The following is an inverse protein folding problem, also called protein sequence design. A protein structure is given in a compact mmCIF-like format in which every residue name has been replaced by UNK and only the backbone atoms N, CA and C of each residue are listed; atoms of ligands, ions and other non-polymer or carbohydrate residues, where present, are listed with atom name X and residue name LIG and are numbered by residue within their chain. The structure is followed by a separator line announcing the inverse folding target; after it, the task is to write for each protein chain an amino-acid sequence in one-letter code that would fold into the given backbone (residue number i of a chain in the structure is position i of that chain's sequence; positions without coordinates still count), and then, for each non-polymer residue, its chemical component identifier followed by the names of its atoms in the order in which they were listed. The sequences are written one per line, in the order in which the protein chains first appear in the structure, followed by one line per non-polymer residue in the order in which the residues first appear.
data_IF_515031773583
#
_entry.id   IF_515031773583
#
_cell.length_a   1.000
_cell.length_b   1.000
_cell.length_c   1.000
_cell.angle_alpha   90.00
_cell.angle_beta   90.00
_cell.angle_gamma   90.00
#
_symmetry.space_group_name_H-M   'P 1'
#
loop_
_entity.id
_entity.type
_entity.pdbx_description
1 polymer ?
#
# COMPACT_ATOMS: atom_id res chain seq x y z
N UNK A 1 6.02 7.48 -8.34
CA UNK A 1 6.82 6.62 -7.93
C UNK A 1 7.37 6.53 -7.64
N UNK A 2 8.48 6.06 -6.42
CA UNK A 2 9.82 5.37 -6.95
C UNK A 2 10.14 3.47 -6.66
N UNK A 3 10.81 3.32 -7.15
CA UNK A 3 10.54 1.69 -7.10
C UNK A 3 10.42 0.88 -5.76
N UNK A 4 11.17 1.83 -4.70
CA UNK A 4 11.12 1.46 -3.14
C UNK A 4 9.33 1.55 -2.77
N UNK A 5 9.11 3.08 -3.28
CA UNK A 5 7.88 3.11 -2.54
C UNK A 5 6.68 1.95 -3.06
N UNK A 6 6.69 1.72 -4.29
CA UNK A 6 6.00 0.54 -4.98
C UNK A 6 5.96 -0.46 -4.61
N UNK A 7 7.29 -0.85 -4.27
CA UNK A 7 8.25 -2.58 -3.76
C UNK A 7 7.37 -2.46 -2.38
N UNK A 8 7.45 -1.49 -1.28
CA UNK A 8 6.91 -1.36 -0.40
C UNK A 8 5.19 -1.07 -0.20
N UNK A 9 4.93 -1.00 -1.35
CA UNK A 9 3.15 -0.13 -0.89
C UNK A 9 2.52 -1.33 -0.11
N UNK A 10 2.63 -2.11 0.00
CA UNK A 10 1.83 -3.42 1.11
C UNK A 10 2.46 -4.01 1.85
N UNK A 11 3.64 -3.35 2.49
CA UNK A 11 4.52 -3.76 3.24
C UNK A 11 4.55 -2.61 4.77
N UNK A 12 5.27 -3.44 6.11
CA UNK A 12 4.53 -2.42 6.73
C UNK A 12 6.57 -2.69 7.88
N UNK A 13 7.31 -1.60 7.62
CA UNK A 13 8.34 -2.53 9.03
C UNK A 13 8.25 -2.50 10.13
N UNK A 14 9.16 -3.47 10.46
CA UNK A 14 9.53 -3.64 11.86
C UNK A 14 10.47 -3.44 12.37
N UNK A 15 10.86 -2.38 12.93
CA UNK A 15 12.07 -1.68 13.62
C UNK A 15 12.78 -2.56 14.30
N UNK A 16 12.57 -3.00 14.96
CA UNK A 16 13.03 -4.15 15.73
C UNK A 16 14.42 -4.87 14.95
N UNK A 17 13.74 -5.27 13.94
CA UNK A 17 14.26 -6.14 12.83
C UNK A 17 15.59 -5.19 11.89
N UNK A 18 15.17 -4.39 11.97
CA UNK A 18 16.41 -3.15 11.25
C UNK A 18 17.60 -3.21 11.41
N UNK A 19 17.78 -3.16 12.52
CA UNK A 19 19.00 -3.35 13.12
C UNK A 19 19.97 -4.45 12.95
N UNK A 20 19.35 -5.90 13.51
CA UNK A 20 19.52 -7.35 13.22
C UNK A 20 19.77 -7.61 11.64
N UNK A 21 18.94 -6.40 10.99
CA UNK A 21 19.57 -6.86 9.41
C UNK A 21 20.97 -6.34 8.82
N UNK A 22 21.04 -5.22 9.56
CA UNK A 22 22.24 -4.24 9.41
C UNK A 22 21.75 -2.74 8.97
N UNK A 23 20.56 -2.69 9.51
CA UNK A 23 20.69 -0.68 9.37
C UNK A 23 21.52 -0.35 10.13
N UNK A 24 22.23 0.59 9.93
CA UNK A 24 22.52 1.33 11.15
C UNK A 24 21.53 2.55 11.65
N UNK A 25 21.32 2.75 12.41
CA UNK A 25 20.45 4.19 13.13
C UNK A 25 20.90 5.20 13.30
N UNK A 26 20.14 6.50 12.72
CA UNK A 26 20.65 7.59 13.07
C UNK A 26 19.23 8.37 13.85
N UNK A 27 19.72 9.60 14.09
CA UNK A 27 18.47 10.67 14.57
C UNK A 27 16.94 10.73 13.97
N UNK A 28 17.53 10.82 12.20
CA UNK A 28 15.85 10.54 11.88
C UNK A 28 15.93 9.91 11.29
N UNK A 29 16.46 8.46 10.75
CA UNK A 29 16.45 7.52 9.80
C UNK A 29 17.09 6.32 10.41
N UNK A 30 17.05 5.37 9.40
CA UNK A 30 17.78 3.80 9.45
C UNK A 30 18.60 3.76 7.78
N UNK A 31 20.05 3.53 8.09
CA UNK A 31 20.38 3.74 6.55
C UNK A 31 21.15 1.92 6.54
N UNK A 32 21.02 1.66 5.54
CA UNK A 32 21.63 0.71 5.10
C UNK A 32 22.42 0.15 3.08
N UNK A 33 23.84 -0.13 3.61
CA UNK A 33 24.77 -0.27 2.63
C UNK A 33 25.10 -1.44 2.17
N UNK A 34 24.64 -1.65 0.78
CA UNK A 34 25.27 -2.91 0.24
C UNK A 34 25.44 -3.23 -0.97
N UNK A 35 27.17 -3.59 -1.51
CA UNK A 35 27.47 -3.60 -2.62
C UNK A 35 26.68 -5.23 -3.45
N UNK A 36 27.41 -5.00 -4.48
CA UNK A 36 26.45 -5.79 -5.58
C UNK A 36 27.11 -5.67 -7.18
N UNK A 37 26.95 -7.11 -7.82
CA UNK A 37 27.71 -7.18 -8.84
C UNK A 37 28.64 -7.07 -8.54
N UNK A 38 29.60 -7.83 -8.17
CA UNK A 38 30.95 -7.46 -8.04
C UNK A 38 31.94 -6.55 -7.08
N UNK A 39 30.84 -5.66 -6.94
CA UNK A 39 31.28 -4.55 -6.19
C UNK A 39 30.68 -3.57 -7.28
N UNK A 40 30.40 -3.51 -8.24
CA UNK A 40 30.45 -2.18 -9.70
C UNK A 40 29.14 -1.24 -9.27
N UNK A 41 28.31 -1.51 -8.52
CA UNK A 41 26.77 -0.90 -7.40
C UNK A 41 27.59 -1.47 -5.89
N UNK A 42 27.20 -0.03 -6.02
CA UNK A 42 26.38 0.00 -3.98
C UNK A 42 24.76 0.99 -4.13
N UNK A 43 23.79 0.27 -3.11
CA UNK A 43 22.85 0.21 -2.83
C UNK A 43 22.72 1.07 -1.17
N UNK A 44 22.19 2.35 -1.35
CA UNK A 44 22.16 3.13 0.08
C UNK A 44 20.44 3.35 -0.11
N UNK A 45 19.75 2.76 1.27
CA UNK A 45 18.69 2.65 1.29
C UNK A 45 18.66 3.05 2.97
N UNK A 46 17.36 4.20 2.78
CA UNK A 46 17.07 4.63 4.23
C UNK A 46 15.51 4.58 4.51
N UNK A 47 15.77 4.33 5.91
CA UNK A 47 14.11 4.40 6.05
C UNK A 47 13.57 5.19 7.30
N UNK A 48 12.72 6.21 6.85
CA UNK A 48 12.64 7.46 8.07
C UNK A 48 11.38 7.01 9.07
N UNK A 49 12.09 7.30 10.29
CA UNK A 49 11.54 6.60 11.57
C UNK A 49 9.75 6.99 11.01
N UNK A 50 9.05 7.51 10.23
CA UNK A 50 7.76 7.63 9.96
C UNK A 50 7.69 6.22 9.01
N UNK A 51 8.14 5.35 8.31
CA UNK A 51 8.37 4.55 7.76
C UNK A 51 8.12 4.51 6.14
N UNK A 52 8.85 5.93 5.68
CA UNK A 52 9.13 6.20 4.40
C UNK A 52 10.47 5.40 4.04
N UNK A 53 10.05 4.53 2.85
CA UNK A 53 11.82 4.34 1.98
C UNK A 53 12.45 4.65 0.94
N UNK A 54 13.50 5.58 0.99
CA UNK A 54 14.19 5.58 -0.14
C UNK A 54 15.12 4.96 -0.94
N UNK A 55 16.09 4.74 -2.00
CA UNK A 55 17.09 3.99 -1.84
C UNK A 55 17.98 4.88 -2.99
N UNK A 56 19.07 4.65 -3.10
CA UNK A 56 19.47 4.95 -4.67
C UNK A 56 20.79 3.87 -4.68
N UNK A 57 20.90 3.83 -5.90
CA UNK A 57 22.19 2.84 -6.67
C UNK A 57 23.32 3.97 -7.13
N UNK A 58 24.99 3.84 -6.74
CA UNK A 58 25.75 4.16 -6.79
C UNK A 58 26.63 3.62 -7.70
N UNK A 59 26.85 4.07 -8.97
CA UNK A 59 28.36 3.26 -9.80
C UNK A 59 29.29 3.43 -8.74
N UNK A 60 30.05 2.75 -8.68
CA UNK A 60 31.32 2.61 -8.06
C UNK A 60 32.32 3.06 -8.63
N UNK A 61 32.52 2.94 -9.93
CA UNK A 61 33.87 3.47 -10.84
C UNK A 61 33.62 5.09 -11.12
N UNK A 62 32.08 5.56 -11.24
CA UNK A 62 32.13 6.64 -11.46
C UNK A 62 31.81 7.56 -9.90
N UNK A 63 31.43 7.11 -9.22
CA UNK A 63 30.98 7.22 -7.91
C UNK A 63 29.74 8.26 -7.61
N UNK A 64 28.85 7.65 -9.03
CA UNK A 64 27.98 8.91 -9.24
C UNK A 64 26.63 7.98 -9.26
N UNK A 65 25.41 8.51 -8.53
CA UNK A 65 23.90 7.81 -8.84
C UNK A 65 23.71 7.03 -10.42
N UNK A 66 23.31 5.82 -10.56
CA UNK A 66 22.90 5.14 -11.73
C UNK A 66 21.86 5.48 -11.67
N UNK A 67 21.60 6.46 -12.81
CA UNK A 67 19.96 6.78 -12.95
C UNK A 67 19.19 6.01 -14.12
N UNK A 68 20.01 5.44 -15.03
CA UNK A 68 18.94 4.61 -15.97
C UNK A 68 18.76 3.45 -15.24
N UNK A 69 18.62 2.67 -13.63
CA UNK A 69 18.13 2.29 -12.64
C UNK A 69 16.49 2.62 -13.02
N UNK A 70 16.38 4.10 -12.95
CA UNK A 70 15.04 4.64 -12.38
C UNK A 70 14.11 5.22 -14.12
N UNK A 71 15.06 5.05 -15.24
CA UNK A 71 14.01 5.41 -16.26
C UNK A 71 13.29 4.25 -16.60
N UNK A 72 12.24 4.74 -16.92
CA UNK A 72 11.00 3.60 -17.47
C UNK A 72 11.95 3.40 -19.09
N UNK A 73 12.39 4.09 -20.03
CA UNK A 73 12.57 3.90 -21.47
C UNK A 73 13.94 2.86 -21.71
N UNK A 74 14.63 2.89 -20.37
CA UNK A 74 16.60 2.37 -20.25
C UNK A 74 15.68 0.80 -19.97
N UNK A 75 15.85 0.01 -21.53
CA UNK A 75 15.58 -1.46 -21.30
C UNK A 75 16.48 -2.33 -22.20
N UNK A 76 18.12 -1.88 -21.80
CA UNK A 76 19.14 -2.28 -22.36
C UNK A 76 18.96 -3.69 -20.94
N UNK A 77 19.33 -5.01 -21.65
CA UNK A 77 19.93 -6.11 -20.82
C UNK A 77 20.83 -6.28 -19.29
N UNK A 78 21.43 -5.17 -19.45
CA UNK A 78 22.62 -4.58 -18.59
C UNK A 78 21.84 -3.95 -17.65
N UNK A 79 21.23 -2.44 -17.60
CA UNK A 79 20.13 -2.08 -17.22
C UNK A 79 19.18 -3.25 -16.22
N UNK A 80 18.47 -4.28 -16.76
CA UNK A 80 17.58 -5.17 -16.55
C UNK A 80 18.17 -5.88 -15.41
N UNK A 81 19.80 -6.38 -15.75
CA UNK A 81 20.33 -6.85 -14.70
C UNK A 81 20.58 -6.18 -13.33
N UNK A 82 20.77 -5.11 -13.46
CA UNK A 82 21.37 -3.68 -12.12
C UNK A 82 19.66 -3.95 -11.80
N UNK A 83 18.98 -4.07 -12.49
CA UNK A 83 17.51 -3.65 -11.35
C UNK A 83 17.17 -4.70 -11.07
N UNK A 84 17.60 -6.32 -11.49
CA UNK A 84 17.05 -7.40 -10.84
C UNK A 84 17.67 -7.55 -9.37
N UNK A 85 19.18 -7.15 -9.61
CA UNK A 85 19.72 -7.58 -8.18
C UNK A 85 19.56 -6.23 -7.07
N UNK A 86 19.29 -4.95 -7.30
CA UNK A 86 18.76 -4.26 -7.00
C UNK A 86 17.52 -4.91 -5.85
N UNK A 87 16.36 -5.00 -6.63
CA UNK A 87 15.12 -5.78 -6.43
C UNK A 87 15.48 -6.69 -5.40
N UNK A 88 16.18 -7.43 -5.77
CA UNK A 88 16.75 -8.55 -4.54
C UNK A 88 17.19 -8.20 -3.47
N UNK A 89 17.71 -7.20 -3.43
CA UNK A 89 18.25 -6.61 -2.17
C UNK A 89 16.80 -5.92 -1.24
N UNK A 90 16.12 -5.73 -2.37
CA UNK A 90 14.73 -4.89 -1.46
C UNK A 90 13.94 -6.32 -0.98
N UNK A 91 14.01 -7.63 -1.64
CA UNK A 91 13.76 -8.75 -1.42
C UNK A 91 13.87 -9.12 0.03
N UNK A 92 15.41 -9.09 -0.05
CA UNK A 92 15.75 -9.58 1.75
C UNK A 92 15.17 -8.92 2.44
N UNK A 93 15.35 -7.33 2.26
CA UNK A 93 14.79 -6.48 3.81
C UNK A 93 13.28 -7.07 3.87
N UNK A 94 12.74 -6.67 2.87
CA UNK A 94 11.05 -7.19 2.90
C UNK A 94 11.22 -8.44 4.01
N UNK A 95 11.79 -9.11 3.00
CA UNK A 95 11.60 -10.64 4.06
C UNK A 95 12.04 -10.87 5.17
N UNK A 96 13.23 -9.95 6.10
CA UNK A 96 13.26 -10.23 7.06
C UNK A 96 12.91 -8.74 7.66
N UNK A 97 12.44 -8.03 7.06
CA UNK A 97 12.19 -6.45 7.99
C UNK A 97 10.96 -6.10 8.22
N UNK A 98 9.95 -6.72 7.13
CA UNK A 98 8.57 -6.13 7.06
C UNK A 98 7.60 -7.59 7.58
N UNK A 99 6.42 -6.89 8.01
CA UNK A 99 4.81 -7.62 7.86
C UNK A 99 3.83 -7.41 6.47
N UNK A 100 3.58 -8.52 5.80
CA UNK A 100 2.65 -7.77 5.04
C UNK A 100 1.47 -7.48 5.00
N UNK A 101 1.26 -6.51 4.75
CA UNK A 101 -0.66 -5.49 4.51
C UNK A 101 -1.61 -6.02 3.92
N UNK A 102 -2.45 -6.22 4.15
CA UNK A 102 -3.52 -6.61 3.23
C UNK A 102 -4.07 -5.62 2.66
N UNK A 103 -3.76 -4.21 2.67
CA UNK A 103 -3.95 -2.85 2.09
C UNK A 103 -3.08 -2.39 1.77
N UNK A 104 -3.44 -0.92 1.33
CA UNK A 104 -2.12 0.39 1.48
C UNK A 104 -1.95 1.10 1.77
N UNK A 105 -3.59 1.72 1.91
CA UNK A 105 -4.06 2.35 2.98
C UNK A 105 -3.86 2.09 4.67
N UNK A 106 -3.27 2.70 5.76
CA UNK A 106 -3.38 2.37 7.23
C UNK A 106 -4.48 2.39 8.20
N UNK A 107 -5.24 3.00 7.56
CA UNK A 107 -7.15 3.67 7.97
C UNK A 107 -7.79 1.71 7.22
N UNK A 108 -7.45 1.45 6.32
CA UNK A 108 -7.86 0.33 5.77
C UNK A 108 -7.44 -1.02 6.40
N UNK A 109 -6.33 -0.96 6.70
CA UNK A 109 -5.46 -2.42 7.87
C UNK A 109 -5.81 -2.22 9.17
N UNK A 110 -5.84 -0.89 9.75
CA UNK A 110 -6.51 -0.78 11.25
C UNK A 110 -8.37 -1.39 11.30
N UNK A 111 -9.06 -0.93 10.19
CA UNK A 111 -10.67 -1.96 10.02
C UNK A 111 -10.33 -3.41 10.27
N UNK A 112 -9.24 -3.69 8.71
CA UNK A 112 -9.02 -5.11 8.65
C UNK A 112 -9.16 -5.72 10.02
N UNK A 113 -8.16 -5.44 10.36
CA UNK A 113 -7.76 -5.76 12.22
C UNK A 113 -8.43 -5.73 13.01
N UNK A 114 -9.48 -4.60 13.44
CA UNK A 114 -10.30 -4.31 14.37
C UNK A 114 -11.62 -5.54 13.68
N UNK A 115 -11.93 -5.62 12.52
CA UNK A 115 -12.98 -6.58 12.41
C UNK A 115 -12.52 -8.04 12.73
N UNK A 116 -11.49 -8.49 12.23
CA UNK A 116 -10.71 -9.57 12.51
C UNK A 116 -10.46 -10.31 14.13
N UNK A 117 -10.42 -8.93 15.14
CA UNK A 117 -9.96 -9.20 16.78
C UNK A 117 -11.90 -9.11 17.14
N UNK A 118 -12.66 -8.41 16.41
CA UNK A 118 -14.05 -7.65 17.21
C UNK A 118 -14.98 -9.10 16.45
N UNK A 119 -14.89 -9.40 15.31
CA UNK A 119 -15.95 -10.23 15.16
C UNK A 119 -15.31 -11.99 14.55
N UNK A 120 -14.09 -12.30 15.03
CA UNK A 120 -13.33 -13.49 13.99
C UNK A 120 -13.37 -13.45 12.96
N UNK A 121 -14.03 -12.63 12.17
CA UNK A 121 -13.69 -12.92 10.78
C UNK A 121 -12.67 -12.48 10.22
N UNK A 122 -12.72 -12.96 9.21
CA UNK A 122 -11.13 -13.32 8.28
C UNK A 122 -11.85 -12.86 6.31
N UNK A 123 -10.98 -12.14 5.84
CA UNK A 123 -11.01 -11.42 4.73
C UNK A 123 -11.06 -12.91 3.94
N UNK A 124 -12.10 -12.56 2.86
CA UNK A 124 -12.43 -13.29 1.86
C UNK A 124 -11.96 -12.58 0.37
N UNK A 125 -11.43 -12.99 -0.59
CA UNK A 125 -11.56 -12.44 -1.82
C UNK A 125 -12.20 -13.50 -3.12
N UNK A 126 -13.58 -13.03 -2.95
CA UNK A 126 -14.30 -14.00 -3.58
C UNK A 126 -14.01 -14.01 -5.20
N UNK A 127 -13.60 -12.45 -5.85
CA UNK A 127 -13.54 -11.88 -7.18
C UNK A 127 -12.21 -12.76 -7.89
N UNK A 128 -12.52 -13.58 -8.57
CA UNK A 128 -10.94 -13.66 -9.16
C UNK A 128 -10.41 -13.05 -10.52
N UNK A 129 -11.71 -11.75 -10.72
CA UNK A 129 -11.17 -10.72 -12.22
C UNK A 129 -10.75 -9.57 -11.17
N UNK A 130 -10.78 -9.36 -9.64
CA UNK A 130 -10.41 -8.35 -8.90
C UNK A 130 -9.78 -9.14 -7.64
N UNK A 131 -8.63 -9.67 -7.73
CA UNK A 131 -8.35 -9.96 -6.25
C UNK A 131 -7.49 -9.10 -5.11
N UNK A 132 -7.95 -8.21 -5.80
CA UNK A 132 -7.44 -6.93 -4.30
C UNK A 132 -9.06 -6.85 -3.90
N UNK A 133 -10.35 -7.20 -3.74
CA UNK A 133 -11.18 -7.23 -3.63
C UNK A 133 -11.73 -7.81 -2.21
N UNK A 134 -11.29 -6.99 -1.04
CA UNK A 134 -12.09 -8.19 0.21
C UNK A 134 -13.00 -8.15 0.89
N UNK A 135 -14.09 -9.01 0.88
CA UNK A 135 -15.07 -9.43 1.71
C UNK A 135 -15.12 -9.84 3.03
N UNK A 136 -15.89 -9.22 3.96
CA UNK A 136 -16.43 -9.83 5.07
C UNK A 136 -17.92 -10.29 4.87
N UNK A 137 -18.09 -11.61 5.47
CA UNK A 137 -19.53 -12.47 5.97
C UNK A 137 -19.96 -12.65 7.04
N UNK A 138 -21.20 -12.52 7.05
CA UNK A 138 -21.98 -13.22 8.22
C UNK A 138 -23.07 -14.32 7.99
N UNK A 139 -22.71 -15.07 8.79
CA UNK A 139 -23.81 -16.20 7.88
C UNK A 139 -24.01 -16.58 6.50
N UNK A 140 -22.79 -16.53 5.34
CA UNK A 140 -22.15 -15.72 4.21
C UNK A 140 -23.24 -14.91 3.26
N UNK A 141 -23.35 -13.94 4.17
CA UNK A 141 -23.65 -13.06 3.40
C UNK A 141 -22.99 -11.75 4.06
N UNK A 142 -22.83 -10.81 2.70
CA UNK A 142 -21.96 -9.86 2.90
C UNK A 142 -22.71 -8.85 3.48
N UNK A 143 -21.58 -8.34 4.62
CA UNK A 143 -21.95 -6.97 5.01
C UNK A 143 -20.84 -6.02 4.83
N UNK A 144 -20.39 -6.31 4.69
CA UNK A 144 -18.88 -5.24 4.02
C UNK A 144 -17.94 -6.01 2.75
N UNK A 145 -17.24 -4.47 2.41
CA UNK A 145 -16.37 -5.17 0.67
C UNK A 145 -15.44 -4.00 0.84
N UNK A 146 -13.83 -4.26 0.79
CA UNK A 146 -13.39 -3.22 0.57
C UNK A 146 -12.42 -3.51 -0.62
N UNK A 147 -11.71 -2.15 -1.03
CA UNK A 147 -11.28 -2.63 -2.32
C UNK A 147 -10.73 -1.42 -3.15
N UNK A 148 -10.09 -1.11 -4.14
CA UNK A 148 -8.98 0.29 -4.25
C UNK A 148 -10.65 0.92 -5.38
N UNK A 149 -10.48 2.17 -5.43
CA UNK A 149 -11.31 2.96 -6.63
C UNK A 149 -11.02 4.16 -6.66
N UNK A 150 -11.09 4.32 -7.93
CA UNK A 150 -11.08 6.01 -8.32
C UNK A 150 -12.15 7.08 -7.78
N UNK A 151 -11.45 7.85 -7.21
CA UNK A 151 -12.44 8.42 -6.68
C UNK A 151 -13.81 8.94 -7.79
N UNK A 152 -13.40 9.07 -9.05
CA UNK A 152 -14.59 9.71 -9.97
C UNK A 152 -15.39 8.76 -10.08
N UNK A 153 -15.19 7.36 -9.84
CA UNK A 153 -16.43 6.21 -9.87
C UNK A 153 -17.67 6.04 -8.53
N UNK A 154 -17.58 7.35 -7.95
CA UNK A 154 -18.07 7.94 -6.73
C UNK A 154 -19.16 8.86 -7.16
N UNK A 155 -20.47 9.07 -6.87
CA UNK A 155 -21.54 9.91 -7.27
C UNK A 155 -20.89 11.23 -6.62
N UNK A 156 -21.18 12.43 -7.13
CA UNK A 156 -20.82 13.46 -6.25
C UNK A 156 -19.60 14.07 -6.10
N UNK A 157 -18.57 13.29 -6.58
CA UNK A 157 -16.82 14.09 -6.33
C UNK A 157 -16.48 14.97 -7.29
N UNK A 158 -15.51 15.99 -6.67
CA UNK A 158 -15.56 17.24 -7.31
C UNK A 158 -14.36 16.40 -8.84
N UNK A 159 -14.36 17.02 -9.71
CA UNK A 159 -13.64 16.56 -10.88
C UNK A 159 -12.29 16.71 -11.10
N UNK A 160 -11.83 17.60 -9.68
CA UNK A 160 -10.27 17.66 -9.27
C UNK A 160 -9.63 16.41 -8.62
N UNK A 161 -10.58 15.25 -8.13
CA UNK A 161 -10.50 14.37 -6.87
C UNK A 161 -10.75 12.83 -7.90
N UNK A 162 -11.48 13.20 -9.50
CA UNK A 162 -11.83 11.96 -10.27
C UNK A 162 -10.78 10.84 -10.14
N UNK A 163 -9.59 11.30 -10.44
CA UNK A 163 -8.30 10.64 -10.78
C UNK A 163 -7.53 9.49 -9.59
N UNK A 164 -7.90 10.45 -8.43
CA UNK A 164 -7.16 9.85 -7.10
C UNK A 164 -7.90 8.36 -6.58
N UNK A 165 -6.91 7.63 -6.71
CA UNK A 165 -6.98 6.96 -6.17
C UNK A 165 -7.05 6.15 -4.75
N UNK A 166 -8.49 5.67 -4.09
CA UNK A 166 -8.53 5.45 -3.02
C UNK A 166 -9.06 4.65 -2.70
N UNK A 167 -8.77 3.75 -1.08
CA UNK A 167 -9.54 2.35 -0.97
C UNK A 167 -11.20 2.88 -0.17
N UNK A 168 -12.07 2.09 -0.72
CA UNK A 168 -13.37 2.24 -0.21
C UNK A 168 -13.89 0.93 0.31
N UNK A 169 -14.73 1.58 1.43
CA UNK A 169 -15.12 0.33 2.03
C UNK A 169 -16.82 0.78 1.69
N UNK A 170 -17.34 -0.60 1.14
CA UNK A 170 -18.80 -0.56 1.16
C UNK A 170 -19.52 -1.41 2.50
N UNK A 171 -20.38 -0.90 2.74
CA UNK A 171 -20.95 -1.57 4.19
C UNK A 171 -22.73 -1.71 4.31
N UNK A 172 -23.04 -2.78 4.53
CA UNK A 172 -24.14 -2.44 4.73
C UNK A 172 -25.30 -1.86 5.85
N UNK A 173 -26.21 -0.71 5.39
CA UNK A 173 -26.79 0.03 6.61
C UNK A 173 -27.76 -0.58 6.70
N UNK A 174 -28.25 0.21 8.29
CA UNK A 174 -30.21 0.17 7.88
C UNK A 174 -30.71 1.31 7.29
N UNK A 175 -31.59 0.92 6.39
CA UNK A 175 -32.33 1.82 5.31
C UNK A 175 -32.91 3.19 6.68
N UNK A 176 -32.97 2.96 7.41
CA UNK A 176 -33.37 4.32 7.95
C UNK A 176 -32.18 5.11 8.37
N UNK A 177 -30.96 4.90 8.11
CA UNK A 177 -29.65 5.66 8.62
C UNK A 177 -29.21 6.25 7.38
N UNK A 178 -29.64 6.16 6.07
CA UNK A 178 -29.32 6.27 5.08
C UNK A 178 -29.48 7.82 4.64
N UNK A 179 -30.20 8.69 4.90
CA UNK A 179 -30.54 9.98 4.74
C UNK A 179 -29.21 10.57 5.76
N UNK A 180 -28.93 10.52 7.06
CA UNK A 180 -27.97 10.52 8.15
C UNK A 180 -26.83 11.02 7.58
N UNK A 181 -26.50 8.87 7.36
CA UNK A 181 -25.22 8.42 6.56
C UNK A 181 -24.74 9.41 5.80
N UNK A 182 -25.16 9.77 4.45
CA UNK A 182 -25.15 10.43 3.29
C UNK A 182 -25.25 11.79 3.55
N UNK A 183 -25.43 12.00 4.70
CA UNK A 183 -24.94 13.97 4.71
C UNK A 183 -23.31 14.22 5.23
N UNK A 184 -22.43 12.80 5.56
CA UNK A 184 -21.35 13.24 6.63
C UNK A 184 -20.20 13.34 5.14
N UNK A 185 -19.49 13.94 5.58
CA UNK A 185 -18.49 13.97 4.40
C UNK A 185 -17.78 12.61 4.21
N UNK A 186 -17.05 12.08 3.14
CA UNK A 186 -16.80 10.75 3.21
C UNK A 186 -17.36 9.76 2.70
N UNK A 187 -18.80 9.83 3.08
CA UNK A 187 -19.79 9.32 2.69
C UNK A 187 -20.55 9.38 1.48
N UNK A 188 -20.68 8.47 0.92
CA UNK A 188 -21.11 8.41 -0.56
C UNK A 188 -22.31 7.25 -0.87
N UNK A 189 -23.62 7.36 -1.77
CA UNK A 189 -24.39 6.31 -2.31
C UNK A 189 -23.15 4.83 -2.88
N UNK A 190 -23.86 4.16 -2.81
CA UNK A 190 -23.00 3.06 -2.69
C UNK A 190 -22.56 2.28 -4.13
N UNK A 191 -21.26 2.11 -4.38
CA UNK A 191 -20.82 2.15 -5.69
C UNK A 191 -20.90 0.05 -6.11
N UNK A 192 -21.37 -0.08 -6.68
CA UNK A 192 -21.57 -1.89 -7.57
C UNK A 192 -23.25 -2.14 -6.43
N UNK A 193 -23.40 -1.17 -5.63
CA UNK A 193 -24.30 -2.42 -4.45
C UNK A 193 -25.92 -1.61 -4.78
N UNK A 194 -26.63 -2.09 -3.72
CA UNK A 194 -27.80 -1.72 -3.51
C UNK A 194 -27.80 -0.35 -2.71
N UNK A 195 -28.18 0.96 -3.56
CA UNK A 195 -28.38 2.17 -2.13
C UNK A 195 -29.57 2.60 -1.65
N UNK A 196 -30.18 1.53 -1.55
CA UNK A 196 -30.74 1.01 -0.46
C UNK A 196 -30.81 0.60 1.01
N UNK A 197 -29.85 0.17 0.88
CA UNK A 197 -29.36 -0.66 2.46
C UNK A 197 -27.41 -0.56 2.08
N UNK A 198 -27.04 0.24 1.40
CA UNK A 198 -25.48 0.04 1.23
C UNK A 198 -24.91 1.79 0.92
N UNK A 199 -23.83 2.23 1.77
CA UNK A 199 -22.95 3.16 1.25
C UNK A 199 -21.56 2.56 1.09
N UNK A 200 -20.76 3.45 0.38
CA UNK A 200 -19.60 3.39 -0.07
C UNK A 200 -18.68 4.60 0.96
N UNK A 201 -17.65 4.33 1.71
CA UNK A 201 -17.18 4.74 2.64
C UNK A 201 -15.44 4.89 1.95
N UNK A 202 -14.86 6.86 2.04
CA UNK A 202 -13.42 6.55 1.30
C UNK A 202 -12.63 6.53 2.53
N UNK A 203 -11.91 5.83 2.85
CA UNK A 203 -10.75 5.39 4.06
C UNK A 203 -9.61 6.22 3.55
N UNK A 204 -9.33 7.45 3.46
CA UNK A 204 -8.67 8.52 3.61
C UNK A 204 -8.44 9.22 4.69
N UNK A 205 -8.55 8.80 6.24
CA UNK A 205 -9.30 9.47 7.51
C UNK A 205 -10.16 10.66 8.10
N UNK A 206 -10.60 10.95 6.44
CA UNK A 206 -12.20 11.82 7.32
C UNK A 206 -12.89 11.65 8.07
N UNK A 207 -13.40 9.78 8.27
CA UNK A 207 -13.53 9.65 9.26
C UNK A 207 -12.96 8.57 10.39
N UNK A 208 -12.94 8.71 11.44
CA UNK A 208 -12.24 8.29 12.31
C UNK A 208 -12.74 6.91 12.49
#
# INVERSE_FOLDING_TARGET
MSIESDFFRKKRFIFSSLEEFGFIKSDQEYIYCQTFMDNDFKAIITISLDGKIAGKVIDSALEEEYLPLRAANYNGSFVGEVRSAYMAILGDISDSCCKDLLFTKDQSNRLAEKIATTFEDSVDYPFAKHPQYASYRVSGKWYALLFPLKMGKLENVPAQLSEEEVEVLNIKVNPQDMEILLQKEGIYPSYHMSKKTWVSIVLDNTLS
#
